data_IF_347102134004
#
_entry.id   IF_347102134004
#
_cell.length_a   1.000
_cell.length_b   1.000
_cell.length_c   1.000
_cell.angle_alpha   90.00
_cell.angle_beta   90.00
_cell.angle_gamma   90.00
#
_symmetry.space_group_name_H-M   'P 1'
#
loop_
_entity.id
_entity.type
_entity.pdbx_description
1 polymer ?
#
# COMPACT_ATOMS: atom_id res chain seq x y z
N UNK A 1 33.44 -2.40 -22.45
CA UNK A 1 33.26 -0.78 -21.61
C UNK A 1 33.56 -0.15 -22.76
N UNK A 2 32.98 1.42 -22.18
CA UNK A 2 33.30 2.69 -23.18
C UNK A 2 35.26 2.74 -22.62
N UNK A 3 35.66 3.17 -23.80
CA UNK A 3 37.23 3.72 -23.51
C UNK A 3 37.58 4.84 -22.61
N UNK A 4 37.72 4.86 -21.86
CA UNK A 4 38.24 5.83 -20.76
C UNK A 4 39.10 6.95 -21.44
N UNK A 5 38.78 8.17 -22.03
CA UNK A 5 39.12 9.10 -22.39
C UNK A 5 40.68 9.60 -21.71
N UNK A 6 41.51 9.81 -22.71
CA UNK A 6 43.27 10.52 -22.10
C UNK A 6 43.05 11.80 -21.50
N UNK A 7 41.79 12.71 -21.83
CA UNK A 7 41.96 14.16 -21.28
C UNK A 7 40.60 14.22 -21.23
N UNK A 8 40.11 14.78 -19.57
CA UNK A 8 38.72 15.32 -19.15
C UNK A 8 38.26 16.72 -19.48
N UNK A 9 37.53 16.88 -20.11
CA UNK A 9 36.67 18.19 -20.59
C UNK A 9 36.06 18.20 -19.35
N UNK A 10 36.66 19.60 -18.31
CA UNK A 10 36.38 19.65 -17.21
C UNK A 10 34.93 20.66 -17.13
N UNK A 11 34.93 21.20 -18.11
CA UNK A 11 33.51 22.04 -18.40
C UNK A 11 32.19 21.18 -18.75
N UNK A 12 32.35 20.41 -20.05
CA UNK A 12 31.61 19.37 -20.17
C UNK A 12 30.90 18.74 -19.28
N UNK A 13 32.22 17.80 -18.72
CA UNK A 13 31.83 17.14 -17.54
C UNK A 13 30.98 17.62 -16.29
N UNK A 14 31.32 19.07 -15.71
CA UNK A 14 30.89 19.82 -14.45
C UNK A 14 28.85 20.04 -15.27
N UNK A 15 28.72 20.13 -16.30
CA UNK A 15 27.19 20.56 -17.08
C UNK A 15 26.70 19.02 -16.96
N UNK A 16 27.40 17.72 -17.26
CA UNK A 16 26.75 16.48 -17.46
C UNK A 16 26.60 16.26 -15.85
N UNK A 17 27.40 16.40 -15.21
CA UNK A 17 27.00 16.06 -13.00
C UNK A 17 25.89 17.48 -12.54
N UNK A 18 25.83 18.26 -13.16
CA UNK A 18 25.02 19.23 -12.76
C UNK A 18 23.63 18.58 -13.01
N UNK A 19 23.43 18.13 -14.36
CA UNK A 19 22.57 18.02 -14.66
C UNK A 19 22.01 16.70 -14.29
N UNK A 20 22.93 15.53 -14.22
CA UNK A 20 22.19 13.98 -13.33
C UNK A 20 21.92 14.69 -11.68
N UNK A 21 22.93 15.51 -11.10
CA UNK A 21 22.19 15.98 -9.74
C UNK A 21 21.43 16.87 -9.07
N UNK A 22 20.83 17.44 -10.60
CA UNK A 22 19.39 18.12 -10.07
C UNK A 22 18.45 16.99 -10.81
N UNK A 23 18.46 16.53 -11.52
CA UNK A 23 17.60 14.96 -11.73
C UNK A 23 17.33 14.10 -10.51
N UNK A 24 18.56 13.91 -10.00
CA UNK A 24 18.26 13.32 -8.56
C UNK A 24 17.70 13.85 -7.58
N UNK A 25 17.60 15.05 -7.71
CA UNK A 25 17.57 16.06 -6.58
C UNK A 25 15.69 15.83 -6.80
N UNK A 26 15.25 16.28 -8.00
CA UNK A 26 13.73 16.48 -8.30
C UNK A 26 13.37 14.90 -8.35
N UNK A 27 13.70 13.85 -8.26
CA UNK A 27 13.15 12.91 -8.45
C UNK A 27 13.08 12.37 -6.44
N UNK A 28 14.13 12.51 -5.67
CA UNK A 28 14.19 12.67 -3.98
C UNK A 28 13.14 13.39 -3.40
N UNK A 29 12.81 14.57 -3.58
CA UNK A 29 12.20 15.71 -3.37
C UNK A 29 10.73 14.89 -2.93
N UNK A 30 9.94 13.94 -3.73
CA UNK A 30 8.58 13.12 -3.73
C UNK A 30 8.83 12.35 -2.56
N UNK A 31 9.82 11.71 -2.42
CA UNK A 31 10.20 10.72 -1.38
C UNK A 31 11.04 10.58 -0.10
N UNK A 32 11.43 12.11 -0.12
CA UNK A 32 11.67 12.07 1.25
C UNK A 32 11.00 12.63 2.29
N UNK A 33 11.40 13.06 3.33
CA UNK A 33 11.06 13.39 4.86
C UNK A 33 10.47 12.37 5.77
N UNK A 34 9.72 12.73 7.26
CA UNK A 34 9.33 11.87 8.03
C UNK A 34 7.70 11.01 7.78
N UNK A 35 8.03 10.26 6.64
CA UNK A 35 6.53 9.85 6.26
C UNK A 35 6.73 8.42 6.58
N UNK A 36 5.49 8.08 7.49
CA UNK A 36 5.15 6.17 7.38
C UNK A 36 5.72 5.85 6.04
N UNK A 37 5.68 4.23 6.34
CA UNK A 37 5.81 3.42 5.26
C UNK A 37 4.66 3.42 4.34
N UNK A 38 3.34 2.92 4.70
CA UNK A 38 1.90 3.57 4.32
C UNK A 38 1.79 4.95 3.33
N UNK A 39 2.39 5.81 4.18
CA UNK A 39 2.57 7.31 2.80
C UNK A 39 3.36 6.69 2.24
N UNK A 40 4.31 6.22 2.01
CA UNK A 40 5.07 5.46 0.61
C UNK A 40 4.60 5.14 -0.42
N UNK A 41 3.74 4.28 -0.20
CA UNK A 41 3.11 3.59 -1.17
C UNK A 41 2.25 4.23 -1.99
N UNK A 42 1.66 4.11 -3.46
CA UNK A 42 0.87 4.86 -3.62
C UNK A 42 -0.31 4.68 -3.70
N UNK A 43 -1.22 5.88 -3.62
CA UNK A 43 -2.95 5.87 -3.53
C UNK A 43 -3.23 4.82 -3.58
N UNK A 44 -3.66 4.24 -4.46
CA UNK A 44 -4.18 3.04 -5.23
C UNK A 44 -4.24 1.93 -4.21
N UNK A 45 -2.60 1.80 -3.40
CA UNK A 45 -2.30 0.50 -3.09
C UNK A 45 -2.64 0.79 -1.57
N UNK A 46 -2.39 1.91 -1.37
CA UNK A 46 -2.70 2.41 0.19
C UNK A 46 -4.09 1.72 0.84
N UNK A 47 -4.10 0.81 1.88
CA UNK A 47 -5.08 0.38 3.03
C UNK A 47 -4.50 0.82 4.18
N UNK A 48 -6.44 1.52 5.00
CA UNK A 48 -6.53 1.98 6.35
C UNK A 48 -6.17 1.10 6.89
N UNK A 49 -6.13 -0.05 6.84
CA UNK A 49 -6.09 -1.26 8.05
C UNK A 49 -4.66 -1.46 8.24
N UNK A 50 -3.42 -0.97 7.26
CA UNK A 50 -2.05 -1.08 7.41
C UNK A 50 -1.69 -1.01 8.68
N UNK A 51 -1.83 0.35 9.68
CA UNK A 51 -1.77 0.59 11.07
C UNK A 51 -2.01 -0.26 12.05
N UNK A 52 -2.96 -1.04 11.85
CA UNK A 52 -3.54 -1.92 12.73
C UNK A 52 -2.69 -3.18 11.74
N UNK A 53 -2.77 -4.08 10.68
CA UNK A 53 -2.23 -5.23 10.80
C UNK A 53 -1.32 -4.81 9.41
N UNK A 54 0.40 -5.08 10.13
CA UNK A 54 1.66 -5.48 9.42
C UNK A 54 1.23 -6.27 7.85
N UNK A 55 0.56 -7.25 8.17
CA UNK A 55 0.01 -8.23 6.96
C UNK A 55 -1.06 -7.89 6.06
N UNK A 56 -1.04 -6.43 5.77
CA UNK A 56 -1.89 -5.58 4.48
C UNK A 56 -0.53 -5.13 3.54
N UNK A 57 0.42 -4.97 4.15
CA UNK A 57 1.50 -4.55 3.10
C UNK A 57 1.89 -6.16 2.57
N UNK A 58 2.63 -5.65 0.97
CA UNK A 58 3.30 -6.42 0.10
C UNK A 58 4.45 -6.92 1.28
N UNK A 59 4.81 -8.38 0.65
CA UNK A 59 6.34 -9.06 1.02
C UNK A 59 7.36 -8.81 1.39
N UNK A 60 7.56 -8.14 0.40
CA UNK A 60 8.95 -6.77 0.21
C UNK A 60 8.72 -5.71 1.30
N UNK A 61 7.86 -5.45 1.76
CA UNK A 61 8.05 -4.56 2.17
C UNK A 61 7.13 -5.14 3.97
N UNK A 62 6.88 -6.44 4.25
CA UNK A 62 6.74 -6.37 5.28
C UNK A 62 7.93 -6.53 6.49
N UNK A 63 9.14 -6.87 6.56
CA UNK A 63 10.17 -6.58 7.12
C UNK A 63 10.29 -4.98 7.90
N UNK A 64 10.25 -4.07 6.87
CA UNK A 64 10.56 -2.70 7.08
C UNK A 64 8.95 -2.40 8.01
N UNK A 65 7.83 -2.63 7.70
CA UNK A 65 6.68 -2.72 8.31
C UNK A 65 6.47 -3.17 9.69
N UNK A 66 7.17 -4.25 9.97
CA UNK A 66 7.41 -5.32 11.43
C UNK A 66 8.28 -4.30 11.69
N UNK A 67 9.40 -3.45 11.68
CA UNK A 67 10.44 -3.10 12.07
C UNK A 67 10.02 -1.28 12.66
N UNK A 68 8.50 -0.89 11.61
CA UNK A 68 8.40 0.10 12.20
C UNK A 68 6.94 0.37 12.92
N UNK A 69 6.18 -1.21 12.72
CA UNK A 69 5.15 -1.05 13.93
C UNK A 69 5.62 -1.09 15.36
N UNK A 70 6.84 -2.16 15.49
CA UNK A 70 7.43 -2.49 16.75
C UNK A 70 8.00 -0.78 17.98
N UNK A 71 8.15 0.20 16.84
CA UNK A 71 8.83 1.47 17.11
C UNK A 71 7.41 2.37 17.80
N UNK A 72 6.35 2.27 17.43
CA UNK A 72 5.18 2.73 17.71
C UNK A 72 3.46 1.96 18.41
N UNK A 73 4.22 0.35 18.27
CA UNK A 73 3.13 0.34 19.55
C UNK A 73 3.17 0.26 20.74
N UNK A 74 2.29 1.43 21.07
CA UNK A 74 2.31 1.55 22.99
C UNK A 74 1.20 0.45 23.36
N UNK A 75 0.14 0.13 22.33
CA UNK A 75 -1.33 -0.50 22.75
C UNK A 75 -1.22 -1.70 22.61
N UNK A 76 -1.63 -2.75 23.24
CA UNK A 76 -1.91 -4.35 23.41
C UNK A 76 -3.46 -4.13 22.64
N UNK A 77 -2.57 -5.60 21.29
CA UNK A 77 -3.98 -5.42 20.11
C UNK A 77 -4.91 -6.06 21.05
N UNK A 78 -6.51 -5.20 20.38
CA UNK A 78 -7.94 -5.67 21.26
C UNK A 78 -8.00 -7.32 20.85
N UNK A 79 -8.84 -7.96 21.66
CA UNK A 79 -9.08 -9.59 21.07
C UNK A 79 -9.61 -9.47 19.56
N UNK A 80 -9.27 -10.87 19.08
CA UNK A 80 -10.20 -10.86 17.70
C UNK A 80 -11.85 -11.13 17.49
N UNK A 81 -12.20 -10.44 16.97
CA UNK A 81 -14.19 -10.83 16.81
C UNK A 81 -14.41 -11.57 16.11
N UNK A 82 -13.72 -13.00 15.89
CA UNK A 82 -13.39 -14.13 15.56
C UNK A 82 -14.12 -14.96 15.71
N UNK A 83 -14.47 -15.06 16.98
CA UNK A 83 -15.21 -16.28 18.12
C UNK A 83 -16.39 -15.46 17.93
N UNK A 84 -16.97 -13.76 17.54
CA UNK A 84 -18.13 -13.67 17.34
C UNK A 84 -19.10 -13.66 16.15
N UNK A 85 -18.07 -14.32 15.24
CA UNK A 85 -18.82 -14.36 13.67
C UNK A 85 -19.01 -15.74 13.72
N UNK A 86 -20.61 -15.67 13.17
CA UNK A 86 -21.85 -16.61 12.81
C UNK A 86 -21.90 -16.83 11.82
N UNK A 87 -20.60 -17.97 11.14
CA UNK A 87 -20.67 -18.32 9.55
C UNK A 87 -22.15 -19.10 8.89
N UNK A 88 -22.69 -19.32 9.93
CA UNK A 88 -24.09 -20.36 9.85
C UNK A 88 -25.29 -19.12 9.57
N UNK A 89 -25.45 -17.70 10.16
CA UNK A 89 -26.09 -16.66 9.95
C UNK A 89 -25.98 -16.13 9.00
N UNK A 90 -24.76 -16.15 8.52
CA UNK A 90 -23.96 -15.09 7.52
C UNK A 90 -24.63 -16.07 6.07
N UNK A 91 -24.57 -17.13 5.98
CA UNK A 91 -25.19 -17.69 4.54
C UNK A 91 -26.74 -17.94 4.37
N UNK A 92 -27.46 -17.88 5.87
CA UNK A 92 -28.86 -17.80 5.59
C UNK A 92 -29.27 -16.64 5.13
N UNK A 93 -28.63 -15.35 5.65
CA UNK A 93 -28.95 -14.12 4.89
C UNK A 93 -28.66 -14.23 3.69
N UNK A 94 -27.74 -14.76 3.68
CA UNK A 94 -27.43 -14.33 2.01
C UNK A 94 -28.55 -15.38 0.87
N UNK A 95 -28.54 -16.46 0.79
CA UNK A 95 -30.08 -17.23 0.80
C UNK A 95 -31.33 -16.43 0.62
N UNK A 96 -31.47 -15.75 1.47
CA UNK A 96 -33.33 -15.38 1.86
C UNK A 96 -32.85 -13.70 1.06
N UNK A 97 -31.76 -13.29 0.87
CA UNK A 97 -31.81 -11.66 0.17
C UNK A 97 -31.30 -12.15 -1.80
N UNK A 98 -31.01 -13.54 -1.88
CA UNK A 98 -31.54 -13.86 -3.45
C UNK A 98 -32.80 -14.50 -3.37
N UNK A 99 -33.06 -14.99 -2.74
CA UNK A 99 -34.73 -15.01 -3.07
C UNK A 99 -35.74 -13.53 -3.22
N UNK A 100 -35.29 -12.63 -2.69
CA UNK A 100 -36.00 -11.49 -2.22
C UNK A 100 -35.61 -10.62 -3.54
N UNK A 101 -34.45 -10.46 -3.97
CA UNK A 101 -34.11 -9.66 -5.26
C UNK A 101 -32.66 -10.38 -6.05
N UNK A 102 -33.09 -9.33 -6.90
CA UNK A 102 -32.19 -10.21 -8.58
C UNK A 102 -30.72 -10.34 -8.35
N UNK A 103 -30.47 -10.76 -7.74
CA UNK A 103 -29.00 -10.38 -6.90
C UNK A 103 -27.90 -11.68 -7.89
N UNK A 104 -27.22 -10.99 -9.35
CA UNK A 104 -26.27 -11.48 -9.64
C UNK A 104 -25.07 -12.37 -8.94
N UNK A 105 -24.80 -13.48 -9.52
CA UNK A 105 -23.42 -14.37 -8.79
C UNK A 105 -22.55 -13.27 -8.51
N UNK A 106 -22.19 -12.45 -9.06
CA UNK A 106 -21.12 -11.17 -8.63
C UNK A 106 -21.53 -10.07 -7.38
N UNK A 107 -22.74 -10.06 -7.43
CA UNK A 107 -23.33 -9.18 -6.53
C UNK A 107 -22.26 -8.65 -5.16
N UNK A 108 -21.74 -10.19 -4.48
CA UNK A 108 -20.86 -9.69 -3.14
C UNK A 108 -19.95 -9.04 -3.57
N UNK A 109 -19.16 -9.37 -4.64
CA UNK A 109 -18.01 -8.61 -5.36
C UNK A 109 -18.52 -7.08 -5.43
N UNK A 110 -19.43 -7.38 -6.15
CA UNK A 110 -20.14 -5.19 -6.35
C UNK A 110 -20.10 -4.34 -5.01
N UNK A 111 -20.73 -5.13 -4.13
CA UNK A 111 -21.16 -4.30 -2.90
C UNK A 111 -19.80 -4.40 -2.15
N UNK A 112 -19.27 -5.04 -2.04
CA UNK A 112 -18.00 -4.96 -1.04
C UNK A 112 -17.27 -4.08 -1.74
N UNK A 113 -17.35 -3.34 -3.34
CA UNK A 113 -15.89 -2.52 -3.51
C UNK A 113 -17.02 -0.92 -3.87
N UNK A 114 -18.66 -0.70 -4.06
CA UNK A 114 -19.05 -0.03 -5.05
C UNK A 114 -20.59 0.12 -4.26
N UNK A 115 -20.89 1.79 -4.43
CA UNK A 115 -22.43 1.79 -3.74
C UNK A 115 -23.02 1.17 -4.70
N UNK A 116 -24.04 0.52 -4.49
CA UNK A 116 -25.27 -0.16 -5.22
C UNK A 116 -26.62 0.74 -4.68
N UNK A 117 -26.90 1.69 -6.19
CA UNK A 117 -28.26 2.09 -6.08
C UNK A 117 -29.67 1.13 -6.09
N UNK A 118 -30.01 1.49 -5.25
CA UNK A 118 -31.13 0.58 -5.08
C UNK A 118 -32.73 1.27 -5.51
#
# INVERSE_FOLDING_TARGET
>A
MAPIPSNLHVEAYAQERLREIRFFQERIQGHGGNKRLIQLLPRHRRRRAMSHSVYRFPRVLLGRAIAENKRFMTVPPKPSRKHRRNASALMQRDTRLAETDRRMESHVWHTKRFHMAH
#
